data_IF_090397908883
#
_entry.id   IF_090397908883
#
_cell.length_a   1.000
_cell.length_b   1.000
_cell.length_c   1.000
_cell.angle_alpha   90.00
_cell.angle_beta   90.00
_cell.angle_gamma   90.00
#
_symmetry.space_group_name_H-M   'P 1'
#
loop_
_entity.id
_entity.type
_entity.pdbx_description
1 polymer ?
#
# COMPACT_ATOMS: atom_id res chain seq x y z
N UNK A 1 -7.25 -33.17 -6.84
CA UNK A 1 -6.56 -31.97 -7.54
C UNK A 1 -5.06 -31.58 -6.92
N UNK A 2 -4.15 -31.82 -7.33
CA UNK A 2 -2.89 -30.99 -6.77
C UNK A 2 -3.11 -29.36 -6.60
N UNK A 3 -2.82 -29.08 -5.51
CA UNK A 3 -2.61 -27.27 -5.33
C UNK A 3 -1.43 -27.13 -5.73
N UNK A 4 -1.55 -26.20 -6.86
CA UNK A 4 0.22 -25.85 -7.21
C UNK A 4 0.46 -24.48 -6.55
N UNK A 5 1.77 -24.33 -5.93
CA UNK A 5 2.39 -23.02 -5.53
C UNK A 5 2.14 -21.98 -6.74
N UNK A 6 1.32 -20.95 -6.83
CA UNK A 6 1.78 -19.93 -7.89
C UNK A 6 2.28 -18.42 -7.00
N UNK A 7 3.01 -17.72 -7.39
CA UNK A 7 4.19 -16.80 -7.43
C UNK A 7 3.19 -15.64 -7.98
N UNK A 8 2.89 -14.25 -7.98
CA UNK A 8 2.31 -13.12 -8.51
C UNK A 8 3.18 -12.09 -8.25
N UNK A 9 3.39 -11.06 -8.82
CA UNK A 9 4.20 -9.97 -8.36
C UNK A 9 3.16 -8.80 -9.04
N UNK A 10 3.06 -7.94 -8.97
CA UNK A 10 2.58 -6.40 -9.13
C UNK A 10 2.89 -5.29 -8.68
N UNK A 11 2.49 -4.39 -9.46
CA UNK A 11 3.47 -3.09 -9.32
C UNK A 11 2.25 -1.93 -8.58
N UNK A 12 2.43 -1.42 -7.38
CA UNK A 12 1.59 -0.60 -7.19
C UNK A 12 2.19 1.18 -7.04
N UNK A 13 1.45 2.17 -8.07
CA UNK A 13 1.98 3.52 -8.41
C UNK A 13 0.80 3.95 -8.31
N UNK A 14 0.77 5.62 -8.13
CA UNK A 14 -0.15 6.83 -8.12
C UNK A 14 -0.08 7.20 -9.54
N UNK A 15 0.86 7.14 -10.59
CA UNK A 15 1.42 7.46 -11.46
C UNK A 15 0.92 7.04 -12.74
N UNK A 16 0.28 5.87 -12.89
CA UNK A 16 0.27 4.77 -14.04
C UNK A 16 -0.56 4.05 -14.29
N UNK A 17 -1.70 3.93 -15.05
CA UNK A 17 -2.74 3.24 -15.11
C UNK A 17 -2.35 1.99 -15.34
N UNK A 18 -3.14 1.23 -14.03
CA UNK A 18 -2.73 -0.50 -14.24
C UNK A 18 -4.08 -0.62 -14.74
N UNK A 19 -4.37 -1.63 -15.64
CA UNK A 19 -5.32 -2.29 -16.56
C UNK A 19 -6.44 -2.65 -15.54
N UNK A 20 -7.08 -2.19 -15.05
CA UNK A 20 -7.83 -2.36 -13.55
C UNK A 20 -8.52 -1.23 -13.01
N UNK A 21 -8.13 0.16 -13.44
CA UNK A 21 -9.01 1.17 -12.97
C UNK A 21 -8.95 1.93 -11.51
N UNK A 22 -7.92 3.20 -11.22
CA UNK A 22 -7.68 4.00 -10.21
C UNK A 22 -6.00 3.91 -10.23
N UNK A 23 -5.60 5.06 -10.32
CA UNK A 23 -3.78 5.36 -10.20
C UNK A 23 -3.74 4.11 -8.49
N UNK A 24 -2.88 3.07 -7.87
CA UNK A 24 -2.94 2.75 -7.22
C UNK A 24 -2.07 3.44 -6.04
N UNK A 25 -3.17 2.95 -4.38
CA UNK A 25 -2.82 3.35 -3.50
C UNK A 25 -1.71 2.84 -2.74
N UNK A 26 -0.90 2.97 -2.25
CA UNK A 26 -0.02 2.03 -1.18
C UNK A 26 -0.59 2.00 -0.05
N UNK A 27 -1.46 3.00 0.28
CA UNK A 27 -1.93 2.76 1.51
C UNK A 27 -3.40 1.90 1.76
N UNK A 28 -4.04 2.15 0.23
CA UNK A 28 -5.22 1.22 -0.07
C UNK A 28 -4.41 -0.21 0.14
N UNK A 29 -3.57 -0.70 -1.11
CA UNK A 29 -3.25 -1.75 -1.27
C UNK A 29 -2.39 -2.53 0.56
N UNK A 30 -2.50 -1.83 1.02
CA UNK A 30 -1.39 -2.32 2.48
C UNK A 30 -2.81 -2.32 3.87
N UNK A 31 -3.75 -1.70 3.38
CA UNK A 31 -5.29 -1.79 4.38
C UNK A 31 -5.88 -2.86 3.56
N UNK A 32 -5.91 -3.03 2.74
CA UNK A 32 -6.53 -4.41 2.10
C UNK A 32 -5.37 -5.57 2.61
N UNK A 33 -4.55 -6.09 2.22
CA UNK A 33 -3.00 -7.22 2.66
C UNK A 33 -3.86 -7.04 4.34
N UNK A 34 -3.51 -5.88 5.17
CA UNK A 34 -3.69 -6.30 6.51
C UNK A 34 -4.86 -6.16 7.11
N UNK A 35 -5.98 -6.30 6.90
CA UNK A 35 -7.55 -6.28 6.85
C UNK A 35 -7.80 -4.95 8.15
N UNK A 36 -7.08 -4.01 8.10
CA UNK A 36 -7.36 -2.42 8.63
C UNK A 36 -7.52 -1.29 8.00
N UNK A 37 -8.27 -0.84 8.83
CA UNK A 37 -8.74 0.92 8.77
C UNK A 37 -7.26 1.52 8.22
N UNK A 38 -7.06 2.38 7.14
CA UNK A 38 -5.93 2.71 6.61
C UNK A 38 -6.20 4.24 6.21
N UNK A 39 -5.99 5.38 6.62
CA UNK A 39 -6.08 6.70 5.63
C UNK A 39 -5.05 7.22 4.88
N UNK A 40 -4.82 7.51 4.15
CA UNK A 40 -4.07 8.40 2.87
C UNK A 40 -3.58 9.37 3.31
N UNK A 41 -2.46 9.99 3.66
CA UNK A 41 -2.51 11.22 3.87
C UNK A 41 -2.12 12.14 2.83
N UNK A 42 -2.47 11.36 1.06
CA UNK A 42 -2.08 12.07 -0.29
C UNK A 42 -3.29 12.90 -0.30
N UNK A 43 -4.39 11.97 -0.19
CA UNK A 43 -5.53 12.63 -0.40
C UNK A 43 -6.73 12.51 0.07
N UNK A 44 -6.61 11.97 1.71
CA UNK A 44 -7.74 12.23 2.87
C UNK A 44 -8.56 10.60 2.35
N UNK A 45 -8.38 9.72 1.00
CA UNK A 45 -9.17 8.74 1.20
C UNK A 45 -8.78 7.46 2.77
N UNK A 46 -9.93 6.91 2.79
CA UNK A 46 -9.71 6.05 3.98
C UNK A 46 -10.14 4.42 3.36
N UNK A 47 -9.23 3.76 3.58
CA UNK A 47 -9.56 2.29 3.07
C UNK A 47 -10.59 1.34 4.69
N UNK A 48 -11.64 1.04 4.39
CA UNK A 48 -12.16 0.09 5.08
C UNK A 48 -12.21 -1.60 4.78
N UNK A 49 -11.63 -2.30 5.83
CA UNK A 49 -11.77 -3.86 5.83
C UNK A 49 -12.99 -4.21 5.70
N UNK A 50 -13.82 -5.07 5.02
CA UNK A 50 -14.59 -6.20 5.15
C UNK A 50 -13.83 -7.42 6.69
N UNK A 51 -15.21 -7.45 7.55
CA UNK A 51 -15.04 -8.31 8.55
C UNK A 51 -15.10 -9.75 8.50
N UNK A 52 -13.59 -10.16 8.32
CA UNK A 52 -13.40 -11.47 7.87
C UNK A 52 -11.75 -12.17 8.74
N UNK A 53 -12.25 -13.18 9.17
CA UNK A 53 -11.23 -13.86 10.02
C UNK A 53 -9.91 -14.52 9.38
N UNK A 54 -9.86 -14.50 8.08
CA UNK A 54 -8.86 -15.69 7.06
C UNK A 54 -7.76 -14.81 7.24
N UNK A 55 -6.99 -14.20 8.14
CA UNK A 55 -5.69 -13.16 7.84
C UNK A 55 -5.22 -13.76 9.19
N UNK A 56 -4.34 -14.89 9.30
CA UNK A 56 -3.17 -15.71 10.25
C UNK A 56 -1.83 -14.71 11.12
N UNK A 57 -1.78 -14.08 9.73
CA UNK A 57 0.01 -13.61 9.98
C UNK A 57 0.25 -12.41 9.20
N UNK A 58 0.52 -11.20 9.97
CA UNK A 58 1.19 -9.80 8.92
C UNK A 58 2.40 -9.56 9.98
N UNK A 59 3.54 -8.91 9.10
CA UNK A 59 4.69 -8.14 9.43
C UNK A 59 5.01 -6.96 8.85
N UNK A 60 6.18 -5.93 9.25
CA UNK A 60 6.84 -5.17 8.21
C UNK A 60 7.83 -5.74 8.92
N UNK A 61 8.91 -5.70 8.02
CA UNK A 61 10.77 -6.15 8.68
C UNK A 61 10.91 -5.11 8.12
N UNK A 62 11.95 -4.29 8.94
CA UNK A 62 12.78 -3.28 8.49
C UNK A 62 14.73 -3.67 8.69
N UNK A 63 14.94 -2.93 7.87
CA UNK A 63 16.55 -3.22 7.73
C UNK A 63 17.11 -2.33 8.86
N UNK A 64 18.16 -2.99 8.99
CA UNK A 64 19.37 -2.26 10.47
C UNK A 64 19.03 -0.86 10.22
N UNK A 65 19.15 -0.65 9.13
CA UNK A 65 19.08 1.58 9.29
C UNK A 65 17.68 2.20 8.78
N UNK A 66 16.65 1.64 8.45
CA UNK A 66 15.15 2.05 8.67
C UNK A 66 14.86 2.53 10.20
N UNK A 67 14.32 3.85 9.92
CA UNK A 67 13.60 4.89 11.01
C UNK A 67 12.46 3.28 11.68
N UNK A 68 12.21 3.37 12.97
CA UNK A 68 12.19 2.58 14.08
C UNK A 68 10.21 2.59 13.74
N UNK A 69 9.88 3.97 13.28
CA UNK A 69 8.87 4.57 13.12
C UNK A 69 8.24 3.62 11.93
N UNK A 70 8.70 3.16 11.14
CA UNK A 70 8.42 2.71 9.46
C UNK A 70 7.75 1.06 10.17
N UNK A 71 7.83 0.50 11.46
CA UNK A 71 7.22 -0.76 12.19
C UNK A 71 5.78 -0.48 11.89
N UNK A 72 5.28 0.79 11.89
CA UNK A 72 3.71 1.01 11.88
C UNK A 72 4.03 1.09 9.91
N UNK A 73 2.82 0.12 10.07
CA UNK A 73 2.55 0.23 8.29
C UNK A 73 1.89 1.56 8.19
N UNK A 74 0.99 2.31 8.72
CA UNK A 74 0.48 3.54 8.48
C UNK A 74 1.40 4.51 8.14
N UNK A 75 2.40 4.68 8.90
CA UNK A 75 3.44 5.95 8.76
C UNK A 75 4.62 5.28 7.93
N UNK A 76 4.65 4.11 8.16
CA UNK A 76 5.77 3.64 6.12
C UNK A 76 5.09 3.92 4.82
N UNK A 77 3.48 3.53 4.67
CA UNK A 77 3.27 3.70 3.52
C UNK A 77 2.78 4.90 3.23
N UNK A 78 2.37 6.16 3.82
CA UNK A 78 1.74 7.61 3.94
C UNK A 78 3.33 8.07 3.25
N UNK A 79 4.36 7.62 4.26
CA UNK A 79 5.71 8.21 3.86
C UNK A 79 6.08 7.99 2.30
N UNK A 80 6.03 6.71 2.02
CA UNK A 80 6.02 6.21 0.77
C UNK A 80 5.07 7.13 -0.72
N UNK A 81 4.04 7.41 -0.31
CA UNK A 81 3.04 7.84 -1.36
C UNK A 81 3.72 9.17 -1.01
N UNK A 82 3.79 9.89 -0.11
CA UNK A 82 4.30 11.63 -0.26
C UNK A 82 5.43 11.91 -1.19
N UNK A 83 6.50 10.79 -0.93
CA UNK A 83 7.58 11.07 -2.05
C UNK A 83 7.45 10.73 -3.58
N UNK A 84 6.42 9.84 -3.64
CA UNK A 84 5.34 9.44 -5.42
C UNK A 84 5.16 11.02 -5.84
N UNK A 85 4.27 12.24 -4.52
CA UNK A 85 4.01 13.04 -5.29
C UNK A 85 4.74 14.15 -5.19
N UNK A 86 5.63 13.97 -4.94
CA UNK A 86 6.87 15.09 -5.19
C UNK A 86 7.58 14.29 -6.47
N UNK A 87 7.56 13.21 -6.94
CA UNK A 87 8.09 12.91 -8.18
C UNK A 87 7.19 13.22 -9.49
N UNK A 88 5.80 13.74 -9.23
CA UNK A 88 5.25 14.19 -10.55
C UNK A 88 4.98 15.50 -10.34
N UNK A 89 5.96 15.89 -11.32
CA UNK A 89 5.88 17.83 -11.34
C UNK A 89 4.47 17.71 -11.95
N UNK A 90 3.52 18.96 -11.31
CA UNK A 90 2.47 18.87 -11.90
C UNK A 90 2.45 20.12 -13.04
N UNK A 91 2.92 19.60 -14.19
CA UNK A 91 2.85 20.10 -15.10
C UNK A 91 1.42 20.55 -15.73
N UNK A 92 1.01 21.24 -15.04
CA UNK A 92 -0.08 22.04 -15.53
C UNK A 92 0.10 23.17 -16.11
N UNK A 93 0.36 22.56 -17.42
CA UNK A 93 0.50 24.17 -18.88
C UNK A 93 -1.12 24.67 -18.93
#
# INVERSE_FOLDING_TARGET
MPKFLSTRISVVSRGGGSKGGGGGSAVDASGYMDREERESEYDGHKYYPDAKEDLVHKEVDLPDNAPREYQDPNVLWNAVEMVEKIRTPSFAG
#
